data_IF_937869271171
#
_entry.id   IF_937869271171
#
_cell.length_a   1.000
_cell.length_b   1.000
_cell.length_c   1.000
_cell.angle_alpha   90.00
_cell.angle_beta   90.00
_cell.angle_gamma   90.00
#
_symmetry.space_group_name_H-M   'P 1'
#
loop_
_entity.id
_entity.type
_entity.pdbx_description
1 polymer ?
#
# COMPACT_ATOMS: atom_id res chain seq x y z
N UNK A 1 79.77 59.93 -10.06
CA UNK A 1 79.68 58.66 -8.87
C UNK A 1 78.55 58.59 -8.77
N UNK A 2 77.24 59.48 -8.03
CA UNK A 2 76.01 60.06 -7.48
C UNK A 2 75.48 59.85 -8.74
N UNK A 3 75.15 60.20 -10.01
CA UNK A 3 74.42 60.58 -10.89
C UNK A 3 74.50 59.14 -12.02
N UNK A 4 75.65 58.54 -11.91
CA UNK A 4 75.40 57.01 -12.76
C UNK A 4 74.59 55.98 -11.83
N UNK A 5 74.82 56.30 -10.74
CA UNK A 5 73.60 55.15 -9.62
C UNK A 5 72.25 55.35 -9.78
N UNK A 6 72.02 56.92 -10.29
CA UNK A 6 70.41 57.15 -10.22
C UNK A 6 69.90 56.70 -11.36
N UNK A 7 70.87 56.90 -12.43
CA UNK A 7 70.61 57.14 -14.21
C UNK A 7 70.36 55.04 -14.03
N UNK A 8 71.10 54.61 -13.44
CA UNK A 8 71.28 52.55 -13.85
C UNK A 8 69.93 52.40 -12.54
N UNK A 9 69.51 52.95 -11.33
CA UNK A 9 68.01 52.86 -11.07
C UNK A 9 66.58 52.71 -11.76
N UNK A 10 66.69 54.50 -12.27
CA UNK A 10 65.90 54.31 -12.97
C UNK A 10 65.68 53.34 -14.39
N UNK A 11 66.62 52.85 -14.67
CA UNK A 11 66.74 52.30 -15.85
C UNK A 11 65.83 50.61 -15.39
N UNK A 12 66.63 50.10 -14.11
CA UNK A 12 66.28 48.85 -13.48
C UNK A 12 64.57 48.97 -13.19
N UNK A 13 64.25 50.17 -12.68
CA UNK A 13 62.48 50.17 -12.28
C UNK A 13 62.12 50.06 -13.73
N UNK A 14 62.11 51.22 -15.05
CA UNK A 14 61.70 50.69 -16.04
C UNK A 14 61.87 49.32 -16.91
N UNK A 15 62.63 48.60 -16.58
CA UNK A 15 63.05 47.01 -16.70
C UNK A 15 61.76 46.29 -16.13
N UNK A 16 61.84 46.56 -14.69
CA UNK A 16 60.43 46.27 -13.86
C UNK A 16 59.34 46.22 -14.27
N UNK A 17 59.10 47.67 -14.67
CA UNK A 17 57.39 47.91 -14.99
C UNK A 17 57.29 47.16 -16.18
N UNK A 18 58.30 47.32 -17.41
CA UNK A 18 57.84 46.94 -18.57
C UNK A 18 57.67 45.22 -18.79
N UNK A 19 58.80 44.77 -17.93
CA UNK A 19 58.46 42.95 -17.35
C UNK A 19 57.06 42.86 -16.97
N UNK A 20 56.64 43.65 -15.49
CA UNK A 20 55.35 43.14 -15.08
C UNK A 20 53.93 43.46 -15.85
N UNK A 21 54.42 44.80 -16.77
CA UNK A 21 53.44 44.72 -17.89
C UNK A 21 53.12 43.91 -19.07
N UNK A 22 54.21 43.23 -19.70
CA UNK A 22 54.78 42.34 -20.37
C UNK A 22 54.29 40.51 -19.49
N UNK A 23 54.27 40.52 -18.15
CA UNK A 23 53.95 39.46 -17.85
C UNK A 23 52.31 39.63 -17.56
N UNK A 24 51.95 40.92 -17.00
CA UNK A 24 50.15 40.80 -16.91
C UNK A 24 49.54 40.84 -18.36
N UNK A 25 49.99 41.14 -19.21
CA UNK A 25 49.67 41.13 -20.65
C UNK A 25 49.31 39.27 -21.51
N UNK A 26 50.66 38.99 -21.00
CA UNK A 26 50.70 37.19 -21.57
C UNK A 26 49.39 36.81 -20.76
N UNK A 27 48.90 36.96 -18.98
CA UNK A 27 48.44 36.79 -18.07
C UNK A 27 46.80 37.17 -18.20
N UNK A 28 46.70 37.93 -18.68
CA UNK A 28 45.59 38.30 -19.43
C UNK A 28 44.77 38.24 -20.75
N UNK A 29 45.76 37.10 -21.52
CA UNK A 29 45.07 36.50 -22.53
C UNK A 29 44.18 35.41 -22.06
N UNK A 30 42.49 35.18 -22.30
CA UNK A 30 42.11 34.58 -22.10
C UNK A 30 42.03 33.76 -22.43
N UNK A 31 42.66 32.23 -21.68
CA UNK A 31 42.67 30.73 -22.36
C UNK A 31 41.51 30.68 -23.45
N UNK A 32 41.64 30.50 -24.71
CA UNK A 32 40.80 29.78 -25.40
C UNK A 32 40.12 28.60 -25.17
N UNK A 33 38.87 28.56 -24.89
CA UNK A 33 37.83 27.18 -24.51
C UNK A 33 37.17 27.22 -25.52
N UNK A 34 37.67 25.77 -25.75
CA UNK A 34 37.36 25.00 -27.36
C UNK A 34 35.99 24.18 -26.64
N UNK A 35 34.62 23.86 -27.17
CA UNK A 35 33.88 23.61 -27.00
C UNK A 35 33.33 22.56 -27.74
N UNK A 36 32.58 21.39 -27.50
CA UNK A 36 32.06 20.55 -28.03
C UNK A 36 30.94 20.82 -29.23
N UNK A 37 30.98 20.32 -29.66
CA UNK A 37 29.53 20.79 -30.93
C UNK A 37 28.59 19.35 -31.00
N UNK A 38 27.26 19.77 -31.35
CA UNK A 38 26.66 18.67 -30.60
C UNK A 38 25.32 19.13 -32.37
N UNK A 39 24.32 18.30 -32.69
CA UNK A 39 23.74 18.26 -33.42
C UNK A 39 22.25 17.71 -33.03
N UNK A 40 21.34 18.67 -33.42
CA UNK A 40 19.77 18.11 -33.06
C UNK A 40 19.17 17.07 -33.41
N UNK A 41 18.82 15.87 -32.83
CA UNK A 41 18.71 14.85 -33.14
C UNK A 41 16.83 14.12 -33.30
N UNK A 42 15.89 13.76 -34.25
CA UNK A 42 14.67 13.17 -33.53
C UNK A 42 15.19 11.73 -33.07
N UNK A 43 14.22 12.04 -31.70
CA UNK A 43 13.56 10.84 -30.41
C UNK A 43 12.66 10.38 -30.36
N UNK A 44 12.63 9.98 -29.91
CA UNK A 44 11.60 9.73 -28.06
C UNK A 44 11.68 10.76 -26.85
N UNK A 45 11.30 11.43 -26.29
CA UNK A 45 10.86 11.93 -24.80
C UNK A 45 9.65 11.13 -23.84
N UNK A 46 10.25 10.69 -23.45
CA UNK A 46 9.52 10.25 -21.87
C UNK A 46 9.42 10.59 -20.83
N UNK A 47 8.49 11.67 -20.17
CA UNK A 47 8.70 12.31 -18.70
C UNK A 47 8.51 11.25 -17.78
N UNK A 48 9.06 10.33 -17.02
CA UNK A 48 8.45 9.35 -16.36
C UNK A 48 8.56 9.85 -14.30
N UNK A 49 7.59 9.45 -13.68
CA UNK A 49 8.17 10.00 -12.27
C UNK A 49 7.90 8.58 -11.56
N UNK A 50 8.20 8.17 -10.52
CA UNK A 50 8.65 7.03 -9.67
C UNK A 50 8.08 7.13 -8.55
N UNK A 51 7.09 6.38 -8.26
CA UNK A 51 6.19 6.46 -6.91
C UNK A 51 6.60 5.14 -6.37
N UNK A 52 6.54 5.30 -4.68
CA UNK A 52 7.46 4.21 -3.87
C UNK A 52 5.94 3.65 -3.52
N UNK A 53 5.44 2.66 -2.90
CA UNK A 53 5.16 1.83 -2.68
C UNK A 53 5.13 0.11 -2.00
N UNK A 54 3.76 -0.26 -1.59
CA UNK A 54 4.03 -2.00 -1.47
C UNK A 54 3.17 -3.05 -2.59
N UNK A 55 3.26 -4.09 -2.82
CA UNK A 55 2.47 -4.92 -3.12
C UNK A 55 1.48 -5.48 -1.70
N UNK A 56 0.26 -5.47 -2.34
CA UNK A 56 -1.09 -5.54 -1.52
C UNK A 56 -2.05 -6.21 -1.97
N UNK A 57 -2.72 -7.50 -1.05
CA UNK A 57 -3.94 -7.88 -2.35
C UNK A 57 -5.24 -6.75 -2.38
N UNK A 58 -6.06 -6.71 -3.05
CA UNK A 58 -7.05 -5.77 -2.98
C UNK A 58 -8.20 -5.78 -1.64
N UNK A 59 -8.25 -7.01 -1.34
CA UNK A 59 -9.16 -7.83 0.09
C UNK A 59 -8.47 -8.04 0.98
N UNK A 60 -8.02 -7.67 2.09
CA UNK A 60 -7.75 -8.64 3.13
C UNK A 60 -8.31 -7.99 4.27
N UNK A 61 -8.90 -9.35 4.53
CA UNK A 61 -10.18 -9.62 6.08
C UNK A 61 -9.55 -10.06 7.62
N UNK A 62 -9.77 -9.29 8.33
CA UNK A 62 -9.21 -10.05 9.86
C UNK A 62 -10.18 -10.60 9.74
N UNK A 63 -9.79 -12.21 10.45
CA UNK A 63 -11.16 -12.72 10.93
C UNK A 63 -11.22 -12.72 12.56
N UNK A 64 -12.12 -12.20 13.09
CA UNK A 64 -12.47 -12.20 14.58
C UNK A 64 -13.12 -12.62 15.17
N UNK A 65 -13.20 -13.66 16.23
CA UNK A 65 -13.91 -14.17 17.14
C UNK A 65 -15.21 -13.96 17.07
N UNK A 66 -16.43 -14.72 17.35
CA UNK A 66 -17.95 -14.13 17.81
C UNK A 66 -17.95 -14.16 19.52
N UNK A 67 -17.16 -14.65 20.14
CA UNK A 67 -17.37 -15.33 21.48
C UNK A 67 -16.15 -15.15 22.09
N UNK A 68 -16.14 -14.27 23.55
CA UNK A 68 -14.68 -14.16 23.84
C UNK A 68 -14.03 -15.85 24.67
N UNK A 69 -12.73 -15.81 24.40
CA UNK A 69 -12.50 -17.52 25.54
C UNK A 69 -11.33 -17.60 25.20
N UNK A 70 -10.74 -18.70 25.42
CA UNK A 70 -9.47 -19.29 24.90
C UNK A 70 -9.44 -20.21 23.60
N UNK A 71 -8.41 -19.95 22.89
CA UNK A 71 -8.21 -21.03 21.80
C UNK A 71 -7.56 -22.05 22.38
N UNK A 72 -8.50 -23.01 22.10
CA UNK A 72 -8.43 -24.49 22.54
C UNK A 72 -7.70 -25.23 21.47
N UNK A 73 -7.63 -25.20 19.68
CA UNK A 73 -7.02 -25.66 18.59
C UNK A 73 -6.63 -24.44 17.28
N UNK A 74 -6.07 -24.30 16.60
CA UNK A 74 -5.13 -23.88 15.79
C UNK A 74 -5.09 -24.66 14.69
N UNK A 75 -6.59 -24.73 13.13
CA UNK A 75 -5.89 -25.85 12.32
C UNK A 75 -5.45 -25.44 11.36
N UNK A 76 -5.07 -24.05 10.88
CA UNK A 76 -4.06 -23.46 9.70
C UNK A 76 -3.30 -23.21 10.33
N UNK A 77 -2.14 -22.88 9.01
CA UNK A 77 -0.85 -22.09 9.41
C UNK A 77 -1.21 -20.86 8.20
N UNK A 78 0.56 -20.06 8.07
CA UNK A 78 0.12 -18.88 7.02
C UNK A 78 0.93 -19.57 6.14
N UNK A 79 0.32 -19.18 4.49
CA UNK A 79 0.73 -20.13 3.42
C UNK A 79 -0.41 -21.24 3.32
N UNK A 80 -1.68 -21.41 4.07
CA UNK A 80 -2.47 -22.47 3.50
C UNK A 80 -3.94 -21.18 2.53
N UNK A 81 -4.20 -22.58 1.80
CA UNK A 81 -5.00 -21.88 1.11
C UNK A 81 -6.78 -22.37 2.08
N UNK A 82 -7.82 -21.53 2.10
CA UNK A 82 -9.26 -21.61 2.67
C UNK A 82 -10.14 -21.52 2.00
N UNK A 83 -11.35 -22.15 1.78
CA UNK A 83 -12.61 -21.90 1.64
C UNK A 83 -13.58 -21.36 2.67
N UNK A 84 -14.40 -20.50 2.09
CA UNK A 84 -15.52 -19.73 3.14
C UNK A 84 -15.99 -20.74 3.80
N UNK A 85 -16.50 -20.83 5.30
CA UNK A 85 -16.52 -22.18 6.07
C UNK A 85 -15.57 -22.74 6.66
N UNK A 86 -14.35 -23.01 6.17
CA UNK A 86 -13.58 -23.65 6.53
C UNK A 86 -13.02 -23.36 8.05
N UNK A 87 -13.20 -24.38 9.02
CA UNK A 87 -12.22 -23.94 10.80
C UNK A 87 -10.98 -23.36 10.49
N UNK A 88 -11.00 -22.28 10.61
CA UNK A 88 -9.43 -21.79 10.91
C UNK A 88 -8.96 -22.08 12.94
N UNK A 89 -9.68 -21.44 13.36
CA UNK A 89 -9.31 -22.08 15.12
C UNK A 89 -11.13 -22.42 15.86
N UNK A 90 -10.79 -23.00 16.77
CA UNK A 90 -12.36 -23.33 17.70
C UNK A 90 -11.68 -22.40 19.22
N UNK A 91 -12.55 -22.31 19.90
CA UNK A 91 -12.56 -20.96 21.01
C UNK A 91 -13.27 -21.93 21.93
N UNK A 92 -12.47 -21.95 23.32
CA UNK A 92 -13.28 -22.58 24.64
C UNK A 92 -13.36 -21.21 25.40
N UNK A 93 -15.25 -21.43 25.56
CA UNK A 93 -15.77 -20.49 26.66
C UNK A 93 -14.96 -20.80 27.75
N UNK A 94 -14.86 -18.96 28.48
CA UNK A 94 -14.96 -19.02 29.96
C UNK A 94 -16.13 -18.32 30.26
N UNK A 95 -16.90 -19.06 30.86
CA UNK A 95 -18.03 -18.50 31.56
C UNK A 95 -18.15 -17.90 32.79
N UNK A 96 -18.78 -16.30 32.23
CA UNK A 96 -18.75 -15.39 34.24
C UNK A 96 -19.84 -16.36 35.13
N UNK A 97 -18.91 -16.78 35.97
CA UNK A 97 -19.33 -17.21 37.04
C UNK A 97 -20.89 -16.56 37.40
N UNK A 98 -21.63 -15.89 37.28
CA UNK A 98 -22.65 -15.12 37.95
C UNK A 98 -23.71 -15.63 36.49
N UNK A 99 -23.23 -15.98 35.77
CA UNK A 99 -24.46 -16.07 34.63
C UNK A 99 -24.51 -17.53 34.22
N UNK A 100 -23.11 -18.51 34.75
CA UNK A 100 -23.76 -20.16 35.01
C UNK A 100 -24.67 -20.39 35.91
N UNK A 101 -24.15 -19.82 37.41
CA UNK A 101 -25.01 -19.94 38.55
C UNK A 101 -26.35 -19.96 38.40
N UNK A 102 -26.44 -18.82 37.27
CA UNK A 102 -28.54 -18.10 37.40
C UNK A 102 -28.56 -19.17 36.13
N UNK A 103 -28.24 -19.60 35.05
CA UNK A 103 -28.89 -20.92 34.10
C UNK A 103 -28.28 -22.07 34.93
N UNK A 104 -27.86 -22.50 36.09
CA UNK A 104 -27.68 -23.72 37.11
C UNK A 104 -28.83 -23.91 37.56
N UNK A 105 -29.62 -22.94 38.53
CA UNK A 105 -30.73 -22.06 39.24
C UNK A 105 -31.90 -22.54 38.50
N UNK A 106 -31.88 -22.02 37.12
CA UNK A 106 -33.11 -21.94 36.41
C UNK A 106 -33.37 -23.84 36.13
N UNK A 107 -32.13 -24.06 35.98
CA UNK A 107 -32.40 -25.97 35.55
C UNK A 107 -32.83 -26.40 36.64
N UNK A 108 -32.48 -26.06 37.87
CA UNK A 108 -32.86 -26.97 38.85
C UNK A 108 -34.31 -26.64 39.37
N UNK A 109 -34.74 -25.16 39.41
CA UNK A 109 -36.52 -24.63 39.01
C UNK A 109 -37.01 -25.57 38.32
N UNK A 110 -36.64 -25.54 37.09
CA UNK A 110 -37.41 -26.19 35.84
C UNK A 110 -37.75 -27.95 36.25
N UNK A 111 -36.50 -28.51 37.01
CA UNK A 111 -37.23 -30.08 37.13
C UNK A 111 -37.70 -30.06 38.29
N UNK A 112 -37.30 -29.28 39.34
CA UNK A 112 -38.59 -29.39 40.69
C UNK A 112 -40.18 -29.05 40.39
N UNK A 113 -40.52 -27.99 39.02
CA UNK A 113 -41.52 -27.90 38.52
C UNK A 113 -42.00 -28.98 37.56
N UNK A 114 -41.11 -29.77 37.33
CA UNK A 114 -41.24 -31.42 36.37
C UNK A 114 -41.93 -32.10 36.92
N UNK A 115 -41.04 -32.32 38.09
CA UNK A 115 -41.17 -33.55 39.03
C UNK A 115 -42.82 -33.45 39.68
N UNK A 116 -43.04 -31.87 40.09
CA UNK A 116 -44.45 -32.17 40.36
C UNK A 116 -45.53 -32.25 39.59
N UNK A 117 -45.32 -31.59 38.44
CA UNK A 117 -46.25 -31.82 36.70
C UNK A 117 -46.32 -33.57 36.44
N UNK A 118 -45.09 -34.28 36.66
CA UNK A 118 -45.13 -35.61 36.14
C UNK A 118 -46.09 -36.52 37.49
N UNK A 119 -45.99 -36.13 38.78
CA UNK A 119 -46.88 -36.73 39.83
C UNK A 119 -47.88 -36.16 39.79
N UNK A 120 -48.23 -35.21 39.58
CA UNK A 120 -49.61 -34.74 38.96
C UNK A 120 -50.56 -35.33 38.01
N UNK A 121 -49.63 -35.58 36.43
CA UNK A 121 -50.28 -36.28 35.42
C UNK A 121 -50.24 -37.35 35.66
N UNK A 122 -49.54 -38.71 36.46
CA UNK A 122 -49.48 -40.15 37.04
C UNK A 122 -51.00 -39.93 37.74
N UNK A 123 -50.57 -39.26 38.66
CA UNK A 123 -52.53 -39.40 39.41
C UNK A 123 -53.46 -39.07 38.60
N UNK A 124 -53.35 -37.91 38.13
CA UNK A 124 -54.67 -37.92 36.95
C UNK A 124 -55.27 -39.11 36.26
N UNK A 125 -53.71 -39.40 35.46
CA UNK A 125 -53.87 -40.71 34.15
C UNK A 125 -54.58 -41.84 35.17
N UNK A 126 -54.36 -41.98 36.59
CA UNK A 126 -54.65 -43.64 36.57
C UNK A 126 -56.58 -42.76 37.50
N UNK A 127 -56.79 -41.84 37.74
CA UNK A 127 -58.02 -41.43 37.62
C UNK A 127 -59.01 -41.29 36.82
N UNK A 128 -58.45 -41.00 36.24
CA UNK A 128 -59.24 -41.03 34.19
C UNK A 128 -58.74 -42.39 34.11
N UNK A 129 -58.33 -43.27 34.06
CA UNK A 129 -58.55 -44.66 33.74
C UNK A 129 -59.83 -45.69 34.48
N UNK A 130 -59.79 -45.01 35.72
CA UNK A 130 -61.11 -45.34 36.96
C UNK A 130 -62.18 -44.29 36.26
N UNK A 131 -62.33 -43.63 35.34
CA UNK A 131 -63.67 -42.58 35.81
C UNK A 131 -63.93 -41.84 36.27
N UNK A 132 -63.21 -41.55 37.16
CA UNK A 132 -63.12 -40.87 38.06
C UNK A 132 -62.98 -38.71 38.62
N UNK A 133 -62.13 -38.67 37.62
CA UNK A 133 -62.44 -37.16 37.05
C UNK A 133 -62.60 -36.73 35.16
N UNK A 134 -62.86 -36.06 34.91
CA UNK A 134 -63.26 -35.41 33.70
C UNK A 134 -62.11 -35.56 32.58
N UNK A 135 -62.30 -35.35 31.15
CA UNK A 135 -61.14 -35.51 30.10
C UNK A 135 -60.44 -34.30 30.04
N UNK A 136 -61.45 -33.29 30.27
CA UNK A 136 -60.86 -31.65 30.47
C UNK A 136 -59.25 -31.66 31.89
N UNK A 137 -59.82 -32.46 32.35
CA UNK A 137 -58.89 -32.31 33.95
C UNK A 137 -57.74 -33.15 33.61
N UNK A 138 -58.12 -34.65 32.91
CA UNK A 138 -56.56 -35.20 32.61
C UNK A 138 -55.86 -34.32 31.23
N UNK A 139 -56.58 -33.72 30.18
CA UNK A 139 -56.04 -33.04 28.92
C UNK A 139 -55.10 -31.78 29.62
N UNK A 140 -55.93 -31.28 31.00
CA UNK A 140 -54.99 -29.74 31.47
C UNK A 140 -53.79 -30.66 31.94
N UNK A 141 -53.79 -31.67 32.86
CA UNK A 141 -52.80 -32.34 33.25
C UNK A 141 -51.22 -32.97 32.23
N UNK A 142 -51.83 -33.09 31.84
CA UNK A 142 -50.69 -33.73 29.89
C UNK A 142 -50.51 -32.71 29.73
N UNK A 143 -50.85 -31.27 29.26
CA UNK A 143 -50.71 -30.28 28.71
C UNK A 143 -49.67 -29.50 29.70
N UNK A 144 -49.93 -29.64 30.89
CA UNK A 144 -48.99 -29.28 32.21
C UNK A 144 -47.45 -29.78 32.21
N UNK A 145 -47.92 -30.94 31.94
CA UNK A 145 -46.48 -31.70 31.87
C UNK A 145 -45.89 -31.46 31.04
N UNK A 146 -46.52 -31.64 29.96
CA UNK A 146 -45.79 -31.28 28.24
C UNK A 146 -45.08 -29.84 28.19
N UNK A 147 -45.81 -29.30 29.29
CA UNK A 147 -45.21 -27.46 29.24
C UNK A 147 -43.93 -27.70 29.92
N UNK A 148 -43.81 -28.35 31.36
CA UNK A 148 -42.52 -28.14 31.85
C UNK A 148 -41.50 -29.45 31.79
N UNK A 149 -42.09 -30.28 30.76
CA UNK A 149 -40.91 -30.71 29.83
C UNK A 149 -40.00 -29.94 28.92
N UNK A 150 -40.45 -29.02 28.45
CA UNK A 150 -40.24 -27.93 27.20
C UNK A 150 -39.47 -27.09 28.22
N UNK A 151 -39.78 -26.66 29.19
CA UNK A 151 -39.50 -25.41 29.99
C UNK A 151 -37.59 -26.48 30.89
N UNK A 152 -38.30 -27.66 31.45
CA UNK A 152 -36.81 -28.46 31.18
C UNK A 152 -35.31 -28.21 30.26
N UNK A 153 -35.87 -29.26 29.12
CA UNK A 153 -35.34 -28.99 27.93
C UNK A 153 -34.67 -27.37 27.44
N UNK A 154 -35.93 -26.60 27.58
CA UNK A 154 -35.06 -24.76 27.34
C UNK A 154 -34.36 -24.38 28.22
N UNK A 155 -33.99 -24.49 29.67
CA UNK A 155 -33.33 -24.25 30.54
C UNK A 155 -31.75 -24.88 30.46
N UNK A 156 -31.94 -26.33 29.81
CA UNK A 156 -31.03 -27.07 30.09
C UNK A 156 -30.08 -26.98 28.61
N UNK A 157 -31.01 -26.80 27.24
CA UNK A 157 -30.16 -25.95 25.98
C UNK A 157 -29.29 -24.66 27.03
N UNK A 158 -30.01 -23.65 27.25
CA UNK A 158 -29.49 -22.42 27.48
C UNK A 158 -28.23 -22.29 29.05
N UNK A 159 -28.25 -23.54 29.65
CA UNK A 159 -27.33 -23.66 30.61
C UNK A 159 -26.41 -24.57 29.54
N UNK A 160 -26.00 -25.22 28.13
CA UNK A 160 -25.22 -25.70 27.78
C UNK A 160 -24.60 -24.38 26.75
N UNK A 161 -25.04 -23.63 26.37
CA UNK A 161 -24.65 -22.63 25.50
C UNK A 161 -24.04 -21.17 26.63
N UNK A 162 -24.40 -21.01 28.29
CA UNK A 162 -23.44 -20.16 28.96
C UNK A 162 -22.15 -20.85 29.36
N UNK A 163 -22.41 -22.38 29.31
CA UNK A 163 -21.64 -23.10 29.93
C UNK A 163 -20.41 -23.61 28.58
N UNK A 164 -20.45 -23.88 26.87
CA UNK A 164 -20.17 -24.54 26.20
C UNK A 164 -19.94 -23.25 25.07
N UNK A 165 -20.69 -22.23 25.17
CA UNK A 165 -21.18 -21.40 23.97
C UNK A 165 -21.67 -22.36 22.62
N UNK A 166 -22.60 -23.58 22.82
CA UNK A 166 -23.05 -24.56 21.83
C UNK A 166 -24.44 -24.78 22.59
N UNK A 167 -25.60 -24.51 21.22
CA UNK A 167 -26.84 -24.99 21.58
C UNK A 167 -26.61 -26.52 21.21
N UNK A 168 -27.72 -27.48 21.69
CA UNK A 168 -27.99 -28.61 21.22
C UNK A 168 -28.57 -29.11 19.94
N UNK A 169 -28.87 -27.74 19.51
CA UNK A 169 -29.96 -27.99 18.49
C UNK A 169 -28.95 -27.14 16.75
N UNK A 170 -28.28 -26.90 17.52
CA UNK A 170 -27.40 -25.86 15.97
C UNK A 170 -25.91 -25.80 16.56
N UNK A 171 -25.35 -27.43 16.87
CA UNK A 171 -23.96 -27.40 17.37
C UNK A 171 -22.66 -27.14 15.96
N UNK A 172 -23.56 -27.32 15.05
CA UNK A 172 -22.72 -27.06 13.40
C UNK A 172 -22.54 -25.41 13.33
N UNK A 173 -23.52 -24.71 14.00
CA UNK A 173 -23.38 -22.97 13.80
C UNK A 173 -22.70 -22.33 14.91
N UNK A 174 -21.90 -22.79 15.70
CA UNK A 174 -21.12 -22.97 16.37
C UNK A 174 -20.33 -21.76 16.83
N UNK A 175 -20.77 -20.84 18.07
CA UNK A 175 -20.09 -19.32 17.60
C UNK A 175 -18.45 -19.98 18.29
N UNK A 176 -18.32 -20.98 18.99
CA UNK A 176 -16.87 -21.01 19.34
C UNK A 176 -16.09 -21.34 18.07
N UNK A 177 -16.59 -21.75 17.15
CA UNK A 177 -15.70 -22.28 15.72
C UNK A 177 -15.61 -20.72 14.93
N UNK A 178 -13.92 -20.41 15.08
CA UNK A 178 -13.51 -19.28 14.01
C UNK A 178 -13.74 -19.84 12.34
N UNK A 179 -14.55 -19.66 11.84
CA UNK A 179 -14.61 -19.68 9.80
C UNK A 179 -14.03 -18.53 9.32
N UNK A 180 -13.48 -19.32 8.04
CA UNK A 180 -13.11 -18.41 6.95
C UNK A 180 -14.49 -17.70 6.43
N UNK A 181 -13.98 -16.92 6.08
CA UNK A 181 -15.32 -15.51 5.59
C UNK A 181 -15.44 -15.72 3.96
N UNK A 182 -14.73 -16.05 3.34
CA UNK A 182 -14.02 -15.94 2.36
C UNK A 182 -13.44 -16.64 1.84
N UNK A 183 -12.73 -17.56 0.54
CA UNK A 183 -12.55 -18.14 0.22
C UNK A 183 -10.31 -17.29 -0.04
N UNK A 184 -9.72 -18.05 0.32
CA UNK A 184 -8.38 -16.80 0.24
C UNK A 184 -7.01 -17.71 0.63
N UNK A 185 -6.03 -17.22 0.84
CA UNK A 185 -4.91 -17.44 1.61
C UNK A 185 -4.48 -17.08 3.04
N UNK A 186 -4.32 -17.80 3.77
CA UNK A 186 -3.85 -17.33 4.89
C UNK A 186 -2.43 -16.43 5.06
N UNK A 187 -2.52 -15.10 5.25
CA UNK A 187 -1.57 -14.09 5.27
C UNK A 187 -0.65 -14.19 6.64
N UNK A 188 -1.71 -14.35 7.87
CA UNK A 188 -0.91 -14.57 9.29
C UNK A 188 -1.67 -14.93 10.00
N UNK A 189 -1.54 -15.95 11.25
CA UNK A 189 -2.15 -16.17 12.73
C UNK A 189 -1.39 -15.78 13.54
N UNK A 190 -2.19 -14.65 14.08
CA UNK A 190 -1.03 -14.09 15.18
C UNK A 190 -1.76 -14.83 16.69
N UNK A 191 -2.36 -15.56 16.54
CA UNK A 191 -3.02 -16.26 18.26
C UNK A 191 -2.00 -17.83 18.10
N UNK A 192 -1.98 -18.36 19.67
CA UNK A 192 -1.86 -19.45 19.70
C UNK A 192 -2.62 -20.63 20.42
N UNK A 193 -2.09 -21.73 20.42
CA UNK A 193 -3.44 -22.37 21.45
C UNK A 193 -3.10 -22.10 22.89
N UNK A 194 -3.74 -21.83 23.63
CA UNK A 194 -4.02 -20.73 25.22
C UNK A 194 -3.99 -19.43 24.64
N UNK A 195 -3.91 -18.54 23.58
CA UNK A 195 -4.65 -17.35 24.14
C UNK A 195 -5.86 -17.25 24.23
N UNK A 196 -5.73 -15.95 25.20
CA UNK A 196 -7.03 -15.48 25.00
C UNK A 196 -7.78 -14.51 24.20
N UNK A 197 -8.53 -14.74 23.40
CA UNK A 197 -9.19 -13.95 22.34
C UNK A 197 -10.60 -13.41 22.85
N UNK A 198 -10.89 -11.98 22.38
CA UNK A 198 -11.74 -11.16 22.81
C UNK A 198 -12.81 -10.86 21.77
N UNK A 199 -13.97 -10.74 21.67
CA UNK A 199 -15.13 -10.77 20.79
C UNK A 199 -15.28 -9.09 20.42
N UNK A 200 -14.71 -8.90 19.19
CA UNK A 200 -15.38 -7.16 18.63
C UNK A 200 -16.45 -6.46 19.43
N UNK A 201 -16.79 -5.23 19.99
CA UNK A 201 -17.59 -4.49 20.25
C UNK A 201 -17.65 -3.00 20.06
N UNK A 202 -18.46 -2.31 20.39
CA UNK A 202 -18.54 -0.74 20.11
C UNK A 202 -17.26 -0.05 21.29
N UNK A 203 -16.78 -0.62 21.74
CA UNK A 203 -15.29 -0.04 22.31
C UNK A 203 -13.93 -0.96 22.17
N UNK A 204 -14.32 -2.14 21.40
CA UNK A 204 -12.86 -2.78 21.43
C UNK A 204 -13.34 -3.65 19.60
N UNK A 205 -12.25 -3.63 18.74
CA UNK A 205 -12.17 -4.03 17.80
C UNK A 205 -11.77 -5.42 17.30
N UNK A 206 -11.91 -6.42 18.65
CA UNK A 206 -11.53 -7.57 18.65
C UNK A 206 -10.03 -8.23 18.94
N UNK A 207 -9.97 -9.40 18.84
CA UNK A 207 -8.76 -10.11 18.34
C UNK A 207 -8.55 -10.60 17.09
N UNK A 208 -7.58 -10.42 16.72
CA UNK A 208 -7.56 -10.99 14.88
C UNK A 208 -7.17 -12.56 15.19
N UNK A 209 -7.62 -13.55 14.88
CA UNK A 209 -7.16 -15.17 14.77
C UNK A 209 -6.61 -14.92 13.68
N UNK A 210 -6.71 -14.72 12.46
CA UNK A 210 -6.39 -14.63 10.84
C UNK A 210 -6.53 -13.95 10.08
N UNK A 211 -5.75 -13.29 9.11
CA UNK A 211 -5.81 -12.58 7.97
C UNK A 211 -6.20 -13.66 6.76
N UNK A 212 -6.80 -13.15 6.09
CA UNK A 212 -7.16 -13.66 4.83
C UNK A 212 -7.22 -13.20 3.81
N UNK A 213 -6.41 -13.76 2.36
CA UNK A 213 -6.21 -12.62 1.41
C UNK A 213 -7.01 -13.11 -0.08
N UNK A 214 -7.48 -12.71 -1.03
CA UNK A 214 -7.79 -13.08 -2.39
C UNK A 214 -6.10 -12.56 -3.05
N UNK A 215 -5.14 -13.74 -3.05
CA UNK A 215 -4.13 -13.11 -3.97
C UNK A 215 -3.77 -12.97 -5.54
N UNK A 216 -4.87 -13.83 -5.90
CA UNK A 216 -5.56 -13.43 -7.58
C UNK A 216 -5.40 -11.63 -7.62
N UNK A 217 -5.78 -11.24 -6.58
CA UNK A 217 -5.92 -9.72 -6.63
C UNK A 217 -5.44 -8.88 -6.35
N UNK A 218 -3.98 -8.81 -6.63
CA UNK A 218 -2.76 -7.71 -6.27
C UNK A 218 -3.37 -6.36 -6.79
N UNK A 219 -2.84 -5.44 -6.22
CA UNK A 219 -2.73 -4.48 -6.07
C UNK A 219 -1.13 -3.07 -5.62
N UNK A 220 -0.87 -2.10 -6.22
CA UNK A 220 0.45 -1.74 -6.01
C UNK A 220 -0.78 -0.64 -5.49
N UNK A 221 -0.34 -0.37 -3.77
CA UNK A 221 -0.73 0.78 -3.12
C UNK A 221 0.56 1.63 -2.41
N UNK A 222 0.67 2.83 -3.17
CA UNK A 222 1.80 3.72 -3.15
C UNK A 222 1.29 5.20 -2.55
N UNK A 223 2.63 5.87 -2.47
CA UNK A 223 2.24 7.59 -2.30
C UNK A 223 2.55 8.20 -3.64
N UNK A 224 2.43 9.41 -3.58
CA UNK A 224 2.73 10.65 -4.56
C UNK A 224 2.68 12.09 -3.53
N UNK A 225 3.44 12.50 -4.07
CA UNK A 225 3.51 14.02 -3.56
C UNK A 225 2.31 14.81 -4.18
N UNK A 226 2.29 16.13 -3.76
CA UNK A 226 1.26 16.89 -3.96
C UNK A 226 1.63 17.60 -5.31
N UNK A 227 3.13 18.07 -5.56
CA UNK A 227 3.66 18.58 -6.67
C UNK A 227 3.34 17.58 -8.30
N UNK A 228 3.16 16.38 -8.07
CA UNK A 228 3.21 15.27 -8.70
C UNK A 228 1.74 14.77 -9.14
N UNK A 229 1.12 14.75 -8.04
CA UNK A 229 -0.62 14.18 -8.39
C UNK A 229 -1.31 15.01 -9.01
N UNK A 230 -1.26 15.93 -9.35
CA UNK A 230 -1.97 17.11 -10.34
C UNK A 230 -1.52 16.64 -11.97
N UNK A 231 -0.69 15.78 -11.82
CA UNK A 231 -0.11 15.39 -13.40
C UNK A 231 -0.85 13.43 -13.87
N UNK A 232 -1.16 13.32 -12.78
CA UNK A 232 -1.76 11.80 -12.65
C UNK A 232 -2.80 11.78 -13.39
N UNK A 233 -3.62 10.60 -13.83
CA UNK A 233 -5.21 10.70 -14.39
C UNK A 233 -4.88 8.95 -13.62
N UNK A 234 -6.53 8.68 -13.49
CA UNK A 234 -7.21 7.23 -13.53
C UNK A 234 -6.93 6.61 -14.75
N UNK A 235 -6.09 5.35 -14.98
CA UNK A 235 -6.33 5.24 -16.54
C UNK A 235 -4.60 4.72 -16.54
N UNK A 236 -3.74 5.36 -16.16
CA UNK A 236 -2.76 5.51 -16.71
C UNK A 236 -1.94 3.99 -16.61
N UNK A 237 -0.94 4.03 -17.54
CA UNK A 237 -0.59 2.50 -17.79
C UNK A 237 0.98 2.91 -16.47
N UNK A 238 1.15 2.03 -15.61
CA UNK A 238 2.35 1.59 -14.79
C UNK A 238 3.29 0.56 -15.06
N UNK A 239 4.24 0.73 -14.98
CA UNK A 239 5.26 -0.47 -14.95
C UNK A 239 6.25 -0.55 -13.30
N UNK A 240 5.56 -1.98 -12.84
CA UNK A 240 6.00 -1.89 -11.30
C UNK A 240 7.58 -2.57 -11.83
N UNK A 241 8.52 -2.25 -10.47
CA UNK A 241 9.89 -2.79 -10.37
C UNK A 241 9.53 -3.00 -8.60
N UNK A 242 9.62 -4.43 -8.53
CA UNK A 242 10.05 -5.04 -7.43
C UNK A 242 11.04 -5.69 -7.00
N UNK A 243 11.22 -4.77 -5.64
CA UNK A 243 12.80 -5.15 -5.18
C UNK A 243 13.40 -6.80 -4.60
N UNK A 244 12.37 -7.53 -4.08
CA UNK A 244 12.33 -8.92 -3.83
C UNK A 244 12.53 -9.69 -5.46
N UNK A 245 12.23 -9.38 -6.42
CA UNK A 245 11.91 -9.73 -7.77
C UNK A 245 12.43 -9.03 -9.02
N UNK A 246 13.62 -8.47 -9.33
CA UNK A 246 14.51 -7.77 -10.17
C UNK A 246 14.30 -8.02 -11.53
N UNK A 247 13.40 -9.43 -12.04
CA UNK A 247 13.64 -9.86 -13.32
C UNK A 247 11.82 -10.26 -13.36
N UNK A 248 11.01 -9.42 -12.66
CA UNK A 248 9.71 -9.31 -13.02
C UNK A 248 9.01 -7.59 -12.80
N UNK A 249 8.85 -7.46 -13.97
CA UNK A 249 8.33 -5.96 -14.39
C UNK A 249 6.67 -6.15 -14.72
N UNK A 250 5.46 -6.29 -13.73
CA UNK A 250 4.79 -6.58 -14.58
C UNK A 250 4.04 -5.16 -14.59
N UNK A 251 2.71 -4.78 -15.42
CA UNK A 251 2.12 -4.07 -15.93
C UNK A 251 0.83 -3.57 -14.79
N UNK A 252 0.44 -2.19 -14.40
CA UNK A 252 -0.46 -1.97 -13.64
C UNK A 252 -1.13 -1.02 -14.63
N UNK A 253 -2.59 -0.30 -13.87
CA UNK A 253 -3.09 0.58 -13.80
C UNK A 253 -3.60 1.19 -12.71
N UNK A 254 -3.35 2.38 -12.89
CA UNK A 254 -3.73 3.33 -12.08
C UNK A 254 -5.57 3.49 -11.95
N UNK A 255 -6.02 3.14 -10.24
CA UNK A 255 -7.55 2.77 -10.21
C UNK A 255 -8.16 3.99 -9.60
N UNK A 256 -7.11 4.29 -8.89
CA UNK A 256 -7.56 5.58 -7.70
C UNK A 256 -6.60 6.25 -7.28
N UNK A 257 -6.32 7.50 -7.06
CA UNK A 257 -6.25 8.67 -6.38
C UNK A 257 -6.82 8.91 -5.29
N UNK A 258 -6.58 9.15 -3.92
CA UNK A 258 -7.11 9.90 -2.92
C UNK A 258 -7.48 11.12 -3.12
N UNK A 259 -8.71 11.43 -2.57
CA UNK A 259 -9.01 12.72 -3.09
C UNK A 259 -8.92 13.74 -1.66
N UNK A 260 -8.28 13.16 -0.42
CA UNK A 260 -7.57 13.73 0.50
C UNK A 260 -6.23 13.16 0.64
N UNK A 261 -5.35 14.38 0.60
CA UNK A 261 -3.81 14.26 1.11
C UNK A 261 -3.74 14.00 2.67
N UNK A 262 -2.70 13.26 2.80
CA UNK A 262 -2.24 13.38 4.25
C UNK A 262 -1.04 13.45 4.68
N UNK A 263 -0.21 14.31 5.68
CA UNK A 263 0.74 14.48 5.95
C UNK A 263 1.29 13.84 6.39
N UNK A 264 2.99 13.32 5.90
CA UNK A 264 3.64 12.36 6.42
C UNK A 264 4.91 13.20 6.46
N UNK A 265 5.76 13.25 7.86
CA UNK A 265 7.14 13.79 7.32
C UNK A 265 6.98 15.15 7.38
N UNK A 266 6.03 16.04 7.31
CA UNK A 266 5.80 17.23 6.68
C UNK A 266 5.88 17.39 5.12
N UNK A 267 5.37 16.42 4.43
CA UNK A 267 4.93 16.58 3.00
C UNK A 267 3.64 16.10 3.09
N UNK A 268 3.28 16.89 1.93
CA UNK A 268 1.60 16.11 1.82
C UNK A 268 1.70 14.81 0.83
N UNK A 269 1.39 14.09 1.08
CA UNK A 269 0.80 12.51 -0.06
C UNK A 269 0.04 12.54 -0.18
N UNK A 270 -0.51 12.11 -1.71
CA UNK A 270 -1.65 11.69 -1.53
C UNK A 270 -2.02 9.59 -2.07
N UNK A 271 -1.89 8.87 -1.46
CA UNK A 271 -2.53 7.56 -1.41
C UNK A 271 -3.26 7.25 -3.44
N UNK A 272 -2.41 6.66 -4.07
CA UNK A 272 -2.62 5.77 -4.69
C UNK A 272 -2.95 4.29 -4.92
N UNK A 273 -3.79 3.48 -5.70
CA UNK A 273 -4.05 2.44 -5.91
C UNK A 273 -4.29 2.12 -7.22
N UNK A 274 -3.13 0.92 -7.82
CA UNK A 274 -2.79 0.49 -9.36
C UNK A 274 -3.41 -1.07 -9.43
N UNK A 275 -4.09 -1.31 -9.89
CA UNK A 275 -4.54 -2.98 -10.17
C UNK A 275 -3.41 -3.40 -10.98
N UNK A 276 -2.57 -4.51 -10.39
CA UNK A 276 -1.27 -5.60 -11.00
C UNK A 276 -1.76 -6.32 -12.14
N UNK A 277 -0.97 -6.04 -13.03
CA UNK A 277 -2.08 -7.51 -14.05
C UNK A 277 -0.32 -8.49 -13.98
N UNK A 278 -0.70 -9.80 -13.57
CA UNK A 278 -0.17 -10.81 -13.40
C UNK A 278 -0.41 -11.90 -13.96
N UNK A 279 0.48 -12.48 -14.90
CA UNK A 279 0.30 -13.71 -15.22
C UNK A 279 0.99 -14.65 -14.81
N UNK A 280 1.45 -14.43 -13.83
CA UNK A 280 2.19 -15.47 -12.80
C UNK A 280 2.32 -15.03 -11.74
N UNK A 281 1.25 -15.21 -10.65
CA UNK A 281 0.97 -14.39 -9.05
C UNK A 281 1.55 -15.40 -8.53
N UNK A 282 1.83 -16.68 -8.53
CA UNK A 282 2.76 -18.00 -7.32
C UNK A 282 4.07 -17.37 -7.08
N UNK A 283 4.78 -15.92 -7.47
CA UNK A 283 5.52 -15.89 -6.69
C UNK A 283 5.63 -14.23 -6.09
N UNK A 284 4.11 -13.21 -6.11
CA UNK A 284 4.15 -12.85 -5.16
C UNK A 284 3.47 -12.63 -3.88
N UNK A 285 4.42 -11.85 -3.06
CA UNK A 285 4.07 -11.93 -1.67
C UNK A 285 3.26 -10.65 -1.16
N UNK A 286 2.18 -10.77 -0.32
CA UNK A 286 2.02 -9.36 0.14
C UNK A 286 2.95 -8.94 1.03
N UNK A 287 2.81 -7.50 1.13
CA UNK A 287 3.93 -6.10 1.93
C UNK A 287 5.45 -6.21 1.09
N UNK A 288 5.36 -6.71 -0.14
CA UNK A 288 6.57 -6.09 -1.01
C UNK A 288 6.85 -4.64 -1.03
N UNK A 289 7.99 -4.18 -0.90
CA UNK A 289 7.89 -3.09 -1.50
C UNK A 289 8.24 -3.23 -3.13
N UNK A 290 7.93 -2.05 -3.51
CA UNK A 290 7.62 -2.07 -4.85
C UNK A 290 7.70 -0.22 -5.73
N UNK A 291 8.39 -0.21 -6.84
CA UNK A 291 7.99 1.20 -7.17
C UNK A 291 7.50 1.22 -8.53
N UNK A 292 6.43 2.31 -8.64
CA UNK A 292 5.81 2.13 -9.59
C UNK A 292 6.74 3.43 -10.63
N UNK A 293 6.55 3.18 -12.01
CA UNK A 293 6.91 3.87 -12.89
C UNK A 293 5.80 4.34 -14.00
N UNK A 294 5.74 5.67 -13.90
CA UNK A 294 4.26 6.18 -14.75
C UNK A 294 4.63 6.92 -15.69
N UNK A 295 4.66 7.01 -17.06
CA UNK A 295 4.73 7.82 -17.99
C UNK A 295 3.76 9.05 -18.07
N UNK A 296 4.23 10.40 -17.57
CA UNK A 296 3.51 11.71 -17.43
C UNK A 296 3.01 11.94 -18.89
N UNK A 297 4.29 12.74 -19.42
CA UNK A 297 4.29 12.68 -21.14
C UNK A 297 5.23 11.92 -21.77
N UNK A 298 4.70 12.04 -23.18
CA UNK A 298 5.34 10.97 -24.36
C UNK A 298 5.11 11.87 -25.63
N UNK A 299 6.49 12.33 -25.97
CA UNK A 299 7.02 12.97 -27.26
C UNK A 299 7.28 12.16 -27.67
N UNK A 300 6.90 11.80 -29.55
CA UNK A 300 7.25 10.71 -30.27
C UNK A 300 7.92 11.18 -31.71
N UNK A 301 9.01 10.77 -31.71
CA UNK A 301 9.74 11.19 -33.35
C UNK A 301 9.48 12.91 -33.37
N UNK A 302 10.36 13.51 -31.82
CA UNK A 302 10.46 14.93 -31.58
C UNK A 302 11.41 15.45 -31.96
N UNK A 303 12.02 16.40 -32.31
CA UNK A 303 13.56 16.88 -32.31
C UNK A 303 13.72 17.17 -30.97
N UNK A 304 15.16 16.69 -30.44
CA UNK A 304 15.93 16.59 -29.01
C UNK A 304 16.72 17.18 -29.03
N UNK A 305 17.08 17.58 -28.06
CA UNK A 305 18.91 18.00 -27.78
C UNK A 305 19.10 17.77 -26.31
N UNK A 306 20.34 17.24 -25.80
CA UNK A 306 20.79 17.08 -24.14
C UNK A 306 20.12 18.52 -23.43
N UNK A 307 19.39 18.24 -22.49
CA UNK A 307 18.85 19.82 -21.75
C UNK A 307 20.32 20.24 -21.05
N UNK A 308 21.54 19.62 -20.90
CA UNK A 308 22.06 20.41 -20.25
C UNK A 308 22.70 21.34 -21.31
N UNK A 309 22.79 21.38 -22.36
CA UNK A 309 23.07 22.66 -23.51
C UNK A 309 22.62 23.70 -23.48
N UNK A 310 21.25 23.81 -23.12
CA UNK A 310 20.37 24.99 -23.08
C UNK A 310 20.19 25.74 -21.92
N UNK A 311 19.98 26.86 -22.06
CA UNK A 311 20.33 28.17 -20.90
C UNK A 311 18.74 28.67 -21.00
N UNK A 312 18.57 28.65 -19.88
CA UNK A 312 17.81 29.30 -19.11
C UNK A 312 17.82 30.63 -18.31
N UNK A 313 16.68 31.51 -18.76
CA UNK A 313 17.10 33.09 -18.34
C UNK A 313 15.68 33.55 -18.11
N UNK A 314 15.44 33.74 -16.97
CA UNK A 314 13.56 34.16 -16.69
C UNK A 314 12.83 33.21 -17.67
N UNK A 315 11.86 33.39 -18.02
CA UNK A 315 10.65 33.76 -19.26
C UNK A 315 11.51 32.25 -20.58
N UNK A 316 12.74 32.73 -20.90
CA UNK A 316 13.62 32.22 -22.20
C UNK A 316 14.34 31.14 -22.32
N UNK A 317 14.09 30.73 -23.17
CA UNK A 317 15.45 29.80 -23.24
C UNK A 317 16.28 29.84 -24.39
N UNK A 318 17.11 29.39 -24.48
CA UNK A 318 18.41 30.08 -25.46
C UNK A 318 19.24 28.70 -25.60
N UNK A 319 19.73 28.26 -26.96
CA UNK A 319 21.24 27.53 -27.14
C UNK A 319 21.86 28.53 -27.70
N UNK A 320 23.12 28.14 -27.78
CA UNK A 320 24.22 28.69 -28.64
C UNK A 320 24.70 28.09 -29.53
N UNK A 321 24.21 28.32 -30.88
CA UNK A 321 24.46 28.33 -32.38
C UNK A 321 25.96 28.37 -32.82
N UNK A 322 26.72 27.57 -33.62
CA UNK A 322 28.26 27.88 -34.01
C UNK A 322 27.75 28.26 -35.70
N UNK A 323 28.49 30.16 -35.37
CA UNK A 323 28.49 30.94 -36.56
C UNK A 323 29.52 30.81 -37.17
N UNK A 324 30.62 30.62 -36.87
CA UNK A 324 32.05 30.39 -37.51
C UNK A 324 32.42 29.35 -36.98
N UNK A 325 33.33 28.73 -37.49
CA UNK A 325 33.79 27.39 -37.17
C UNK A 325 35.64 27.76 -37.87
N UNK A 326 36.79 28.41 -37.24
CA UNK A 326 37.90 28.66 -37.70
C UNK A 326 38.73 27.77 -36.67
N UNK A 327 38.05 26.69 -36.64
CA UNK A 327 39.41 25.64 -35.97
C UNK A 327 39.66 26.36 -34.29
N UNK A 328 41.13 27.13 -33.61
CA UNK A 328 41.07 27.39 -32.57
C UNK A 328 39.97 28.43 -31.95
N UNK A 329 38.98 29.12 -33.25
CA UNK A 329 38.56 30.16 -32.71
C UNK A 329 36.83 29.77 -33.36
N UNK A 330 35.68 29.07 -32.32
CA UNK A 330 34.57 29.25 -31.94
C UNK A 330 33.86 30.38 -31.66
N UNK A 331 33.04 31.18 -32.68
CA UNK A 331 32.01 32.08 -32.37
C UNK A 331 30.57 31.29 -32.65
N UNK A 332 29.88 31.34 -31.11
CA UNK A 332 28.79 31.20 -30.89
C UNK A 332 27.79 32.17 -30.80
N UNK A 333 26.93 32.93 -31.26
CA UNK A 333 25.32 33.33 -31.14
C UNK A 333 24.57 32.26 -30.33
N UNK A 334 23.66 33.68 -29.13
CA UNK A 334 22.66 33.23 -28.84
C UNK A 334 21.41 33.02 -29.60
N UNK A 335 20.79 31.73 -29.37
CA UNK A 335 19.57 31.58 -30.58
C UNK A 335 19.00 31.63 -29.57
N UNK A 336 17.15 31.87 -29.51
CA UNK A 336 15.89 31.75 -28.68
C UNK A 336 15.22 30.47 -29.65
N UNK A 337 14.49 29.27 -28.88
CA UNK A 337 14.18 27.99 -28.68
C UNK A 337 12.83 28.05 -27.92
N UNK A 338 12.11 27.47 -28.44
CA UNK A 338 11.03 27.11 -28.00
C UNK A 338 11.00 25.69 -27.87
N UNK A 339 10.72 25.23 -26.29
CA UNK A 339 10.87 23.78 -25.79
C UNK A 339 10.01 23.48 -25.10
N UNK A 340 9.91 22.28 -25.24
CA UNK A 340 8.40 20.98 -24.86
C UNK A 340 8.92 20.29 -23.59
N UNK A 341 8.56 18.97 -24.41
CA UNK A 341 8.67 17.74 -23.14
C UNK A 341 10.09 17.61 -22.58
N UNK A 342 10.57 17.46 -21.69
CA UNK A 342 11.62 17.08 -20.99
C UNK A 342 11.98 15.78 -20.07
N UNK A 343 13.34 14.96 -20.25
CA UNK A 343 12.79 14.06 -19.41
C UNK A 343 14.12 14.13 -18.75
N UNK A 344 14.89 15.28 -18.62
CA UNK A 344 15.42 15.72 -17.73
C UNK A 344 17.01 15.01 -18.16
N UNK A 345 17.71 14.46 -19.14
CA UNK A 345 18.51 14.46 -20.16
C UNK A 345 18.49 14.87 -21.60
N UNK A 346 17.27 14.98 -22.21
CA UNK A 346 16.80 15.50 -23.36
C UNK A 346 16.06 15.96 -23.40
N UNK A 347 15.64 17.38 -24.11
CA UNK A 347 14.40 18.31 -23.92
C UNK A 347 13.98 18.76 -25.41
N UNK A 348 12.65 18.20 -25.70
CA UNK A 348 12.09 18.56 -26.84
C UNK A 348 12.63 20.25 -27.38
N UNK A 349 12.62 20.13 -28.92
CA UNK A 349 12.58 21.47 -29.23
C UNK A 349 11.89 21.53 -30.19
N UNK A 350 10.65 22.67 -30.09
CA UNK A 350 9.42 23.15 -31.02
C UNK A 350 9.68 23.55 -31.88
N UNK A 351 10.58 24.96 -31.58
CA UNK A 351 11.32 26.12 -32.69
C UNK A 351 12.31 26.62 -32.38
N UNK A 352 13.51 26.92 -33.46
CA UNK A 352 14.35 27.68 -33.28
C UNK A 352 15.56 27.18 -33.50
N UNK A 353 15.50 25.85 -34.13
CA UNK A 353 16.62 24.28 -34.63
C UNK A 353 16.17 23.82 -35.37
N UNK A 354 17.07 23.31 -36.25
CA UNK A 354 16.66 22.57 -37.26
C UNK A 354 18.21 20.85 -36.83
N UNK A 355 17.80 20.31 -37.88
CA UNK A 355 18.85 19.19 -37.52
C UNK A 355 20.20 19.29 -38.22
N UNK A 356 20.34 20.44 -39.21
CA UNK A 356 21.42 21.24 -39.66
C UNK A 356 22.16 21.91 -38.62
N UNK A 357 21.36 22.42 -37.56
CA UNK A 357 22.06 23.87 -36.51
C UNK A 357 22.75 22.91 -35.70
N UNK A 358 23.87 23.57 -35.57
CA UNK A 358 25.56 23.32 -34.75
C UNK A 358 25.76 24.01 -33.40
N UNK A 359 24.97 23.25 -32.65
CA UNK A 359 24.74 23.48 -30.95
C UNK A 359 26.14 23.56 -29.86
N UNK A 360 26.77 24.41 -29.40
CA UNK A 360 27.51 24.48 -28.75
C UNK A 360 27.22 23.46 -27.35
N UNK A 361 28.12 22.16 -27.19
CA UNK A 361 28.36 21.50 -25.94
C UNK A 361 29.12 22.22 -24.90
N UNK A 362 29.22 21.15 -24.24
CA UNK A 362 30.84 21.06 -22.66
C UNK A 362 31.84 21.80 -23.56
N UNK A 363 32.62 21.90 -22.59
CA UNK A 363 33.92 22.37 -23.06
C UNK A 363 34.77 21.24 -22.96
N UNK A 364 35.79 21.21 -23.65
CA UNK A 364 36.75 20.36 -24.23
C UNK A 364 37.85 21.37 -23.67
N UNK A 365 38.14 20.21 -22.32
CA UNK A 365 39.30 20.73 -21.35
C UNK A 365 40.24 20.16 -22.28
N UNK A 366 41.60 21.05 -23.17
CA UNK A 366 43.08 20.51 -23.55
C UNK A 366 43.94 19.91 -22.24
N UNK A 367 44.40 18.91 -21.97
CA UNK A 367 45.50 18.44 -21.29
C UNK A 367 46.87 19.41 -21.66
#
# INVERSE_FOLDING_TARGET
MKKFFKFSLWILVAIIFIGTFVFLYFNSVPEKTEYSTLKPQYGNIEKTTVLTGKIEPRDEIDIKPQISGIISEVNVEPGDMVKEGDIIARIKVIPEASSLSSAQARVESAEIALADATSKYDRNKILYDKKIISREEYETSETTWQQAQRELDAAKDAYLIVREGVSKYNASESNTLVRATIDGLILDVPVKVGSSVIQANTFNDGTTVATIADMNKLIFKGKVDETEVGQLSVGMPMEITIGALPDLHPSAILEYIAPKGTEENGANTFEIKAAIKVDSISQLRSGYSANASVSLSKAKNVLTIPEGVVTFSGDSTFVYLLKTDKGENQEFEKHPIVTGTSDGINIEVIEGVDTLSVIRGDIIKKN
#
